data_IF_030825813433
#
_entry.id   IF_030825813433
#
_cell.length_a   1.000
_cell.length_b   1.000
_cell.length_c   1.000
_cell.angle_alpha   90.00
_cell.angle_beta   90.00
_cell.angle_gamma   90.00
#
_symmetry.space_group_name_H-M   'P 1'
#
loop_
_entity.id
_entity.type
_entity.pdbx_description
1 polymer ?
#
# COMPACT_ATOMS: atom_id res chain seq x y z
N UNK A 1 3.21 1.84 -6.62
CA UNK A 1 2.75 0.32 -6.87
C UNK A 1 2.41 0.53 -8.50
N UNK A 2 2.37 -0.73 -9.12
CA UNK A 2 1.47 -0.88 -10.76
C UNK A 2 -0.12 -1.22 -9.48
N UNK A 3 -1.06 -0.49 -10.57
CA UNK A 3 -2.47 -0.83 -10.24
C UNK A 3 -2.71 -1.92 -11.02
N UNK A 4 -2.29 -3.35 -10.03
CA UNK A 4 -3.29 -4.48 -10.85
C UNK A 4 -4.24 -4.84 -11.42
N UNK A 5 -5.28 -3.52 -10.93
CA UNK A 5 -7.16 -3.76 -11.58
C UNK A 5 -6.71 -2.96 -13.22
N UNK A 6 -5.85 -2.34 -13.43
CA UNK A 6 -5.56 -1.85 -14.66
C UNK A 6 -4.85 -2.99 -16.06
N UNK A 7 -4.25 -3.73 -15.65
CA UNK A 7 -3.57 -5.01 -16.36
C UNK A 7 -4.80 -5.58 -16.56
N UNK A 8 -4.47 -6.36 -17.94
CA UNK A 8 -3.20 -6.03 -18.68
C UNK A 8 -3.45 -4.60 -19.75
N UNK A 9 -4.80 -4.18 -19.31
CA UNK A 9 -4.98 -2.90 -20.60
C UNK A 9 -4.27 -1.79 -20.85
N UNK A 10 -3.55 -1.55 -19.17
CA UNK A 10 -2.51 -0.54 -19.05
C UNK A 10 -2.26 -0.61 -17.72
N UNK A 11 -0.80 0.13 -17.96
CA UNK A 11 0.17 -0.25 -16.78
C UNK A 11 0.40 1.43 -16.16
N UNK A 12 -0.20 0.88 -14.90
CA UNK A 12 0.01 2.88 -14.54
C UNK A 12 0.27 2.29 -12.66
N UNK A 13 1.05 3.72 -12.34
CA UNK A 13 1.48 3.55 -11.09
C UNK A 13 0.72 4.27 -10.05
N UNK A 14 0.79 3.78 -8.78
CA UNK A 14 -0.34 4.48 -7.32
C UNK A 14 1.02 4.78 -6.77
N UNK A 15 0.95 6.34 -6.09
CA UNK A 15 2.19 6.31 -4.72
C UNK A 15 1.02 6.41 -3.71
N UNK A 16 1.65 5.48 -2.70
CA UNK A 16 0.87 6.06 -1.42
C UNK A 16 1.97 6.83 -1.11
N UNK A 17 1.25 7.71 0.00
CA UNK A 17 2.28 9.03 0.55
C UNK A 17 2.00 8.71 1.86
N UNK A 18 0.71 8.14 2.59
CA UNK A 18 0.70 7.75 3.73
C UNK A 18 0.31 5.84 4.16
N UNK A 19 0.49 5.58 5.07
CA UNK A 19 0.35 4.26 5.78
C UNK A 19 -1.20 3.96 5.36
N UNK A 20 -2.28 4.67 5.63
CA UNK A 20 -3.87 4.39 4.74
C UNK A 20 -3.66 4.34 3.54
N UNK A 21 -3.45 5.28 2.36
CA UNK A 21 -3.42 4.82 1.44
C UNK A 21 -2.90 3.46 1.15
N UNK A 22 -1.63 3.15 1.48
CA UNK A 22 -1.33 1.76 1.48
C UNK A 22 -2.10 0.76 2.09
N UNK A 23 -3.00 0.71 2.95
CA UNK A 23 -4.25 0.30 3.63
C UNK A 23 -5.25 0.20 2.63
N UNK A 24 -5.37 1.51 1.90
CA UNK A 24 -7.18 1.76 1.15
C UNK A 24 -6.60 0.60 0.15
N UNK A 25 -5.51 0.71 -0.79
CA UNK A 25 -4.84 -0.01 -2.39
C UNK A 25 -4.97 -0.80 -1.73
N UNK A 26 -4.41 -1.85 -0.65
CA UNK A 26 -4.60 -3.40 -0.36
C UNK A 26 -6.30 -4.14 -0.62
N UNK A 27 -7.06 -3.36 0.72
CA UNK A 27 -8.20 -3.32 0.35
C UNK A 27 -9.02 -3.35 -1.13
N UNK A 28 -8.67 -2.19 -1.79
CA UNK A 28 -8.93 -2.53 -3.36
C UNK A 28 -8.50 -2.79 -4.25
N UNK A 29 -7.75 -4.20 -3.82
CA UNK A 29 -7.39 -5.06 -4.61
C UNK A 29 -5.87 -4.49 -5.76
N UNK A 30 -5.92 -2.84 -5.79
CA UNK A 30 -5.23 -2.56 -6.62
C UNK A 30 -3.59 -3.01 -5.99
N UNK A 31 -3.40 -3.32 -4.68
CA UNK A 31 -1.93 -4.40 -4.51
C UNK A 31 -2.57 -5.68 -4.09
N UNK A 32 -2.14 -6.56 -4.84
CA UNK A 32 -2.73 -8.06 -4.61
C UNK A 32 -1.62 -8.93 -4.56
N UNK A 33 -1.49 -10.36 -4.59
CA UNK A 33 -1.27 -11.30 -3.64
C UNK A 33 -0.07 -11.51 -2.27
N UNK A 34 -0.17 -12.60 -1.84
CA UNK A 34 0.13 -12.39 -0.14
C UNK A 34 1.58 -11.89 -0.13
N UNK A 35 2.73 -11.98 -1.21
CA UNK A 35 3.89 -11.68 -1.16
C UNK A 35 3.93 -9.76 -1.02
N UNK A 36 3.29 -9.96 -2.05
CA UNK A 36 3.12 -8.39 -1.85
C UNK A 36 2.58 -7.42 -1.27
N UNK A 37 1.33 -7.87 -0.56
CA UNK A 37 0.70 -7.51 0.39
C UNK A 37 1.59 -7.17 1.68
N UNK A 38 2.38 -8.28 1.72
CA UNK A 38 3.75 -8.32 2.92
C UNK A 38 4.27 -7.24 2.68
N UNK A 39 5.12 -6.92 1.45
CA UNK A 39 5.87 -5.62 1.25
C UNK A 39 5.52 -4.59 1.35
N UNK A 40 4.36 -4.43 0.89
CA UNK A 40 3.25 -3.36 0.90
C UNK A 40 3.31 -2.97 2.19
N UNK A 41 2.50 -3.82 2.91
CA UNK A 41 1.82 -3.58 4.63
C UNK A 41 3.75 -3.03 5.34
N UNK A 42 4.27 -3.35 5.13
CA UNK A 42 6.02 -3.42 6.16
C UNK A 42 6.46 -1.97 5.71
N UNK A 43 6.52 -1.42 4.16
CA UNK A 43 6.51 -0.15 3.85
C UNK A 43 5.51 1.00 4.14
N UNK A 44 4.26 0.86 4.48
CA UNK A 44 3.07 0.77 5.40
C UNK A 44 3.50 1.52 6.89
N UNK A 45 4.28 0.74 7.06
CA UNK A 45 4.60 0.83 8.48
C UNK A 45 5.69 2.15 8.96
N UNK A 46 6.69 1.74 8.31
CA UNK A 46 7.74 2.49 7.41
C UNK A 46 7.38 4.05 7.43
N UNK A 47 6.54 4.19 6.45
CA UNK A 47 5.66 5.54 6.22
C UNK A 47 4.99 5.99 7.29
N UNK A 48 4.78 5.56 7.90
CA UNK A 48 3.74 5.66 9.20
C UNK A 48 4.48 6.51 10.52
N UNK A 49 5.63 5.64 10.51
CA UNK A 49 6.59 6.11 11.69
C UNK A 49 7.16 7.07 11.10
N UNK A 50 7.74 7.54 10.21
CA UNK A 50 8.28 8.84 9.22
C UNK A 50 6.87 9.85 9.69
N UNK A 51 6.10 9.69 9.74
CA UNK A 51 5.12 10.22 9.51
C UNK A 51 4.46 11.38 11.42
N UNK A 52 5.40 10.16 12.38
CA UNK A 52 5.26 10.44 13.50
C UNK A 52 3.61 9.93 14.16
N UNK A 53 2.92 8.71 13.09
CA UNK A 53 2.20 7.73 13.52
C UNK A 53 2.46 7.47 14.70
N UNK A 54 1.61 6.82 16.08
CA UNK A 54 1.38 6.58 17.04
C UNK A 54 1.08 4.93 17.19
N UNK A 55 1.87 4.05 16.92
CA UNK A 55 1.54 2.46 16.89
C UNK A 55 1.21 2.08 18.35
N UNK A 56 1.42 2.80 19.41
CA UNK A 56 0.96 2.21 20.85
C UNK A 56 -0.64 2.04 20.45
N UNK A 57 -1.20 2.64 20.23
CA UNK A 57 -2.56 2.67 19.92
C UNK A 57 -3.53 1.51 19.12
N UNK A 58 -3.05 0.93 18.27
CA UNK A 58 -3.30 -0.11 16.85
C UNK A 58 -3.57 -1.28 17.74
#
# INVERSE_FOLDING_TARGET
MIDQTRLPVEEVYVTCKTYEDVAAHIRAMTIRGAPAIGVAAAMGVALGYAQGADFETV
#
